data_IF_805798382291
#
_entry.id   IF_805798382291
#
_cell.length_a   1.000
_cell.length_b   1.000
_cell.length_c   1.000
_cell.angle_alpha   90.00
_cell.angle_beta   90.00
_cell.angle_gamma   90.00
#
_symmetry.space_group_name_H-M   'P 1'
#
loop_
_entity.id
_entity.type
_entity.pdbx_description
1 polymer ?
#
# COMPACT_ATOMS: atom_id res chain seq x y z
N UNK A 1 75.25 -1.75 -13.47
CA UNK A 1 74.58 -2.24 -14.89
C UNK A 1 72.86 -3.54 -14.24
N UNK A 2 72.23 -2.67 -14.14
CA UNK A 2 70.85 -3.69 -14.01
C UNK A 2 69.95 -3.87 -14.68
N UNK A 3 70.23 -5.70 -15.27
CA UNK A 3 69.74 -6.43 -16.24
C UNK A 3 68.56 -6.55 -16.02
N UNK A 4 67.63 -6.02 -16.32
CA UNK A 4 66.29 -5.62 -16.49
C UNK A 4 66.21 -7.01 -17.41
N UNK A 5 66.16 -8.37 -17.15
CA UNK A 5 65.61 -9.36 -17.34
C UNK A 5 63.80 -9.41 -17.74
N UNK A 6 63.73 -9.43 -18.88
CA UNK A 6 62.42 -9.31 -19.61
C UNK A 6 61.97 -10.45 -19.42
N UNK A 7 60.51 -10.90 -18.32
CA UNK A 7 60.40 -12.08 -18.23
C UNK A 7 59.20 -12.28 -19.36
N UNK A 8 59.40 -13.62 -20.36
CA UNK A 8 58.88 -13.78 -21.52
C UNK A 8 57.53 -14.41 -19.97
N UNK A 9 56.59 -13.78 -20.59
CA UNK A 9 55.22 -14.46 -19.85
C UNK A 9 54.75 -15.48 -21.07
N UNK A 10 54.58 -16.43 -20.42
CA UNK A 10 54.41 -17.73 -21.02
C UNK A 10 53.24 -17.18 -21.71
N UNK A 11 52.84 -16.89 -22.93
CA UNK A 11 51.76 -17.02 -23.88
C UNK A 11 50.58 -18.45 -23.12
N UNK A 12 50.63 -19.52 -22.51
CA UNK A 12 49.83 -19.98 -21.74
C UNK A 12 49.52 -19.69 -20.73
N UNK A 13 50.21 -18.95 -20.29
CA UNK A 13 49.47 -17.97 -18.59
C UNK A 13 48.38 -17.24 -19.24
N UNK A 14 48.86 -16.57 -20.10
CA UNK A 14 48.10 -15.19 -20.79
C UNK A 14 46.26 -16.38 -21.33
N UNK A 15 46.35 -16.98 -21.52
CA UNK A 15 45.72 -17.56 -22.18
C UNK A 15 44.56 -18.07 -21.33
N UNK A 16 45.34 -18.65 -20.23
CA UNK A 16 44.45 -19.13 -19.26
C UNK A 16 43.66 -17.91 -18.18
N UNK A 17 44.45 -17.10 -18.32
CA UNK A 17 43.81 -15.49 -17.33
C UNK A 17 42.23 -14.70 -18.42
N UNK A 18 42.64 -15.15 -19.72
CA UNK A 18 41.88 -14.65 -20.37
C UNK A 18 40.72 -15.22 -20.55
N UNK A 19 40.51 -16.66 -20.49
CA UNK A 19 39.68 -17.73 -20.14
C UNK A 19 38.65 -17.11 -18.87
N UNK A 20 39.62 -17.63 -17.81
CA UNK A 20 39.12 -17.47 -16.48
C UNK A 20 38.61 -16.00 -16.20
N UNK A 21 38.79 -14.83 -16.57
CA UNK A 21 38.30 -13.24 -16.77
C UNK A 21 37.44 -13.40 -17.26
N UNK A 22 36.71 -14.07 -18.71
CA UNK A 22 35.68 -14.57 -19.30
C UNK A 22 34.33 -14.89 -18.47
N UNK A 23 35.05 -15.81 -17.81
CA UNK A 23 33.83 -16.69 -17.20
C UNK A 23 33.74 -15.82 -15.59
N UNK A 24 34.82 -15.20 -15.09
CA UNK A 24 34.37 -14.06 -14.07
C UNK A 24 33.57 -13.26 -14.04
N UNK A 25 33.44 -12.75 -15.70
CA UNK A 25 32.59 -11.79 -16.63
C UNK A 25 30.99 -12.24 -16.62
N UNK A 26 30.69 -13.25 -17.13
CA UNK A 26 29.49 -14.27 -17.56
C UNK A 26 29.15 -13.96 -15.96
N UNK A 27 29.49 -14.87 -15.20
CA UNK A 27 29.11 -14.66 -13.95
C UNK A 27 28.40 -13.41 -13.36
N UNK A 28 29.67 -12.52 -13.62
CA UNK A 28 29.30 -11.08 -12.70
C UNK A 28 27.74 -10.43 -13.09
N UNK A 29 27.98 -10.91 -14.73
CA UNK A 29 26.47 -10.22 -15.06
C UNK A 29 25.27 -10.69 -14.68
N UNK A 30 25.43 -12.61 -14.96
CA UNK A 30 24.74 -12.79 -14.25
C UNK A 30 23.68 -12.91 -13.05
N UNK A 31 25.10 -12.56 -11.93
CA UNK A 31 24.40 -11.78 -10.95
C UNK A 31 23.89 -10.51 -10.83
N UNK A 32 24.43 -9.72 -11.34
CA UNK A 32 23.81 -8.21 -11.74
C UNK A 32 22.16 -8.20 -11.84
N UNK A 33 22.02 -9.51 -13.52
CA UNK A 33 20.67 -9.45 -13.73
C UNK A 33 19.78 -10.18 -12.71
N UNK A 34 19.93 -10.95 -11.99
CA UNK A 34 19.45 -12.03 -10.98
C UNK A 34 19.05 -11.05 -9.86
N UNK A 35 19.95 -10.17 -8.99
CA UNK A 35 20.17 -9.13 -7.84
C UNK A 35 19.02 -7.79 -8.47
N UNK A 36 18.58 -7.72 -9.72
CA UNK A 36 18.00 -6.28 -10.46
C UNK A 36 16.56 -7.04 -10.41
N UNK A 37 16.22 -8.39 -11.13
CA UNK A 37 14.88 -8.89 -10.70
C UNK A 37 14.39 -9.12 -9.68
N UNK A 38 15.56 -9.17 -8.39
CA UNK A 38 14.79 -9.50 -7.32
C UNK A 38 14.54 -8.16 -6.74
N UNK A 39 14.96 -7.45 -6.76
CA UNK A 39 14.91 -5.84 -6.60
C UNK A 39 13.63 -5.18 -7.32
N UNK A 40 13.60 -5.50 -8.35
CA UNK A 40 12.13 -4.99 -9.00
C UNK A 40 10.94 -6.18 -8.31
N UNK A 41 10.77 -7.41 -7.86
CA UNK A 41 10.30 -8.29 -7.78
C UNK A 41 9.79 -7.04 -6.26
N UNK A 42 10.93 -7.18 -5.63
CA UNK A 42 10.69 -6.79 -4.09
C UNK A 42 9.62 -5.36 -4.48
N UNK A 43 9.73 -4.40 -4.83
CA UNK A 43 9.32 -3.53 -5.12
C UNK A 43 7.52 -3.48 -5.35
N UNK A 44 7.39 -4.70 -6.26
CA UNK A 44 6.44 -4.71 -7.13
C UNK A 44 5.63 -5.26 -5.50
N UNK A 45 5.90 -6.35 -4.69
CA UNK A 45 5.36 -6.58 -3.76
C UNK A 45 5.63 -5.76 -2.53
N UNK A 46 6.51 -5.05 -2.50
CA UNK A 46 5.79 -3.70 -1.60
C UNK A 46 4.80 -2.55 -1.57
N UNK A 47 4.39 -2.62 -2.91
CA UNK A 47 3.27 -1.50 -4.01
C UNK A 47 1.84 -2.58 -3.46
N UNK A 48 2.29 -3.75 -3.58
CA UNK A 48 1.20 -4.66 -3.47
C UNK A 48 0.49 -4.78 -2.01
N UNK A 49 1.59 -4.75 -1.33
CA UNK A 49 1.20 -4.70 0.20
C UNK A 49 0.84 -3.46 0.47
N UNK A 50 1.31 -2.47 0.07
CA UNK A 50 0.62 -0.52 0.18
C UNK A 50 -0.98 -0.78 -0.07
N UNK A 51 -1.13 -1.02 -1.15
CA UNK A 51 -2.55 -1.14 -1.87
C UNK A 51 -3.60 -2.13 -0.89
N UNK A 52 -3.08 -3.42 -0.39
CA UNK A 52 -3.88 -3.83 0.43
C UNK A 52 -3.86 -3.71 1.52
N UNK A 53 -2.87 -3.04 2.49
CA UNK A 53 -3.35 -1.99 3.60
C UNK A 53 -3.83 -1.05 3.51
N UNK A 54 -3.78 -0.39 3.02
CA UNK A 54 -5.39 0.72 2.30
C UNK A 54 -6.56 0.58 1.75
N UNK A 55 -6.55 -0.67 1.51
CA UNK A 55 -8.10 -1.45 1.10
C UNK A 55 -8.78 -2.01 2.44
N UNK A 56 -7.66 -2.01 3.78
CA UNK A 56 -8.10 -3.09 4.61
C UNK A 56 -8.30 -1.88 5.66
N UNK A 57 -8.03 -0.46 5.85
CA UNK A 57 -7.86 0.73 6.51
C UNK A 57 -9.32 1.47 5.99
N UNK A 58 -9.15 1.61 4.42
CA UNK A 58 -10.82 1.58 4.35
C UNK A 58 -12.28 0.83 4.87
N UNK A 59 -12.21 -0.77 5.20
CA UNK A 59 -12.89 -1.79 5.04
C UNK A 59 -12.78 -1.27 6.53
N UNK A 60 -12.16 -1.05 7.54
CA UNK A 60 -12.01 -0.89 8.99
C UNK A 60 -12.69 0.46 9.51
N UNK A 61 -12.61 1.38 8.47
CA UNK A 61 -13.24 2.69 8.51
C UNK A 61 -14.40 2.28 8.35
N UNK A 62 -15.25 1.70 7.47
CA UNK A 62 -16.41 1.49 6.97
C UNK A 62 -17.52 0.57 8.36
N UNK A 63 -16.72 -0.46 8.49
CA UNK A 63 -16.85 -1.34 9.52
C UNK A 63 -17.37 -0.36 11.02
N UNK A 64 -16.55 0.80 11.06
CA UNK A 64 -16.29 1.54 12.28
C UNK A 64 -17.72 2.46 12.56
N UNK A 65 -18.07 2.98 11.32
CA UNK A 65 -19.16 3.93 10.46
C UNK A 65 -20.01 2.81 10.93
N UNK A 66 -20.71 1.85 10.55
CA UNK A 66 -21.31 0.93 10.58
C UNK A 66 -21.91 0.55 11.64
N UNK A 67 -20.61 0.22 12.42
CA UNK A 67 -20.84 0.03 14.48
C UNK A 67 -21.45 1.34 14.97
N UNK A 68 -21.11 2.20 14.94
CA UNK A 68 -21.46 3.38 15.26
C UNK A 68 -22.75 3.98 14.52
N UNK A 69 -23.33 3.39 13.63
CA UNK A 69 -24.65 3.66 13.03
C UNK A 69 -25.72 2.97 13.76
N UNK A 70 -25.42 1.65 14.00
CA UNK A 70 -26.07 0.82 15.07
C UNK A 70 -26.00 0.82 16.26
N UNK A 71 -25.11 1.53 17.02
CA UNK A 71 -24.82 2.50 18.29
C UNK A 71 -25.99 3.21 18.54
N UNK A 72 -26.20 3.84 17.36
CA UNK A 72 -27.05 5.55 17.03
C UNK A 72 -28.69 5.02 16.74
N UNK A 73 -28.39 3.51 16.07
CA UNK A 73 -29.78 3.08 15.94
C UNK A 73 -30.28 2.34 17.23
N UNK A 74 -30.11 1.73 18.08
CA UNK A 74 -30.21 1.29 19.36
C UNK A 74 -30.17 2.20 20.40
N UNK A 75 -29.62 3.50 20.49
CA UNK A 75 -29.79 4.84 21.09
C UNK A 75 -31.11 5.30 20.68
N UNK A 76 -31.59 5.42 19.77
CA UNK A 76 -32.60 6.28 19.05
C UNK A 76 -33.91 5.10 19.23
N UNK A 77 -34.11 3.84 19.16
CA UNK A 77 -35.05 3.16 19.13
C UNK A 77 -35.34 3.00 20.60
N UNK A 78 -34.61 2.84 21.68
CA UNK A 78 -34.17 2.00 23.39
C UNK A 78 -34.45 3.34 23.98
N UNK A 79 -33.83 4.47 23.63
CA UNK A 79 -33.56 5.71 24.57
C UNK A 79 -34.98 6.68 24.22
N UNK A 80 -35.29 6.76 23.15
CA UNK A 80 -35.71 7.94 22.18
C UNK A 80 -37.42 7.25 21.56
N UNK A 81 -37.67 5.57 21.70
CA UNK A 81 -38.19 5.52 20.93
C UNK A 81 -39.11 5.98 19.33
N UNK A 82 -37.65 6.13 18.94
CA UNK A 82 -37.83 6.10 17.38
C UNK A 82 -37.19 5.42 16.79
N UNK A 83 -38.42 4.49 16.53
CA UNK A 83 -38.41 3.29 15.16
C UNK A 83 -38.41 3.88 13.71
N UNK A 84 -37.03 3.51 13.65
CA UNK A 84 -36.46 3.63 11.91
C UNK A 84 -37.67 3.22 11.21
N UNK A 85 -38.63 3.95 10.45
CA UNK A 85 -39.82 3.54 9.50
C UNK A 85 -39.50 4.26 7.94
N UNK A 86 -39.15 3.00 7.12
CA UNK A 86 -38.56 3.10 5.66
C UNK A 86 -39.26 4.28 4.93
N UNK A 87 -40.96 4.51 5.39
CA UNK A 87 -41.81 5.29 4.70
C UNK A 87 -41.23 6.82 5.16
N UNK A 88 -40.60 7.03 6.15
CA UNK A 88 -40.08 8.38 6.85
C UNK A 88 -38.96 8.82 5.17
N UNK A 89 -38.39 8.16 4.74
CA UNK A 89 -37.65 8.89 3.55
C UNK A 89 -38.48 9.39 2.42
N UNK A 90 -39.17 10.60 2.53
CA UNK A 90 -39.48 11.69 1.48
C UNK A 90 -38.68 12.06 0.72
N UNK A 91 -38.96 11.78 0.00
CA UNK A 91 -38.05 12.16 -1.50
C UNK A 91 -37.89 12.99 -1.75
N UNK A 92 -38.81 14.38 -1.12
CA UNK A 92 -38.70 15.66 -1.55
C UNK A 92 -39.14 16.68 -0.62
N UNK A 93 -38.86 16.67 0.52
CA UNK A 93 -39.45 17.91 1.76
C UNK A 93 -38.78 18.14 2.60
N UNK A 94 -38.17 19.16 2.02
CA UNK A 94 -37.61 19.70 2.83
C UNK A 94 -38.38 20.71 3.85
N UNK A 95 -37.38 20.15 5.16
CA UNK A 95 -38.32 20.59 6.26
C UNK A 95 -38.31 22.41 6.32
N UNK A 96 -38.94 23.26 6.12
CA UNK A 96 -38.61 24.41 6.13
C UNK A 96 -38.96 24.76 7.52
N UNK A 97 -37.94 24.49 8.20
CA UNK A 97 -38.43 25.27 9.84
C UNK A 97 -38.78 26.93 9.87
N UNK A 98 -40.31 27.20 9.96
CA UNK A 98 -40.18 28.67 10.66
C UNK A 98 -40.16 29.18 11.45
N UNK A 99 -39.21 30.50 11.77
CA UNK A 99 -38.54 30.47 12.80
C UNK A 99 -39.19 31.08 13.92
N UNK A 100 -40.76 31.52 13.70
CA UNK A 100 -41.74 31.84 14.94
C UNK A 100 -41.97 30.20 15.82
N UNK A 101 -41.20 29.16 15.58
CA UNK A 101 -41.28 28.03 16.77
C UNK A 101 -40.29 27.61 17.44
N UNK A 102 -39.29 28.40 16.96
CA UNK A 102 -37.75 28.22 17.62
C UNK A 102 -37.65 29.21 19.14
N UNK A 103 -38.69 30.10 19.61
CA UNK A 103 -39.36 31.31 20.53
C UNK A 103 -39.93 30.59 21.64
N UNK A 104 -41.07 29.52 21.23
CA UNK A 104 -41.70 29.11 22.19
C UNK A 104 -40.98 28.20 23.53
N UNK A 105 -39.89 28.24 22.98
CA UNK A 105 -39.28 26.73 24.16
C UNK A 105 -38.09 27.74 25.33
N UNK A 106 -37.94 28.64 25.41
CA UNK A 106 -37.57 29.72 26.76
C UNK A 106 -38.14 29.38 27.86
N UNK A 107 -38.33 28.46 28.53
CA UNK A 107 -38.59 28.21 30.05
C UNK A 107 -37.09 27.66 31.01
#
# INVERSE_FOLDING_TARGET
MKNSSKKKLSLFYLLITLVTTCVIIVIYISSSIQINKLAVGNNLLREEIRRKTQANDMLLTEVEKLSSFDRISNIAENKFALKYKEASISTDKKVVLKKSELSKGRF
#
